data_IF_623532407181
#
_entry.id   IF_623532407181
#
_cell.length_a   1.000
_cell.length_b   1.000
_cell.length_c   1.000
_cell.angle_alpha   90.00
_cell.angle_beta   90.00
_cell.angle_gamma   90.00
#
_symmetry.space_group_name_H-M   'P 1'
#
loop_
_entity.id
_entity.type
_entity.pdbx_description
1 polymer ?
#
# COMPACT_ATOMS: atom_id res chain seq x y z
N UNK A 1 -20.65 5.59 8.32
CA UNK A 1 -19.14 5.95 8.89
C UNK A 1 -18.15 4.84 8.55
N UNK A 2 -16.74 4.93 7.94
CA UNK A 2 -16.18 3.96 7.57
C UNK A 2 -14.81 4.06 8.30
N UNK A 3 -14.84 3.46 9.84
CA UNK A 3 -14.00 3.30 10.83
C UNK A 3 -12.69 2.55 10.42
N UNK A 4 -11.37 2.85 10.52
CA UNK A 4 -9.96 2.64 9.73
C UNK A 4 -9.01 3.12 10.76
N UNK A 5 -8.05 2.49 11.21
CA UNK A 5 -6.89 3.07 11.60
C UNK A 5 -5.88 3.66 10.35
N UNK A 6 -5.45 5.14 11.09
CA UNK A 6 -4.41 5.72 10.70
C UNK A 6 -2.72 5.57 10.68
N UNK A 7 -2.96 4.64 12.27
CA UNK A 7 -1.33 3.89 12.11
C UNK A 7 -1.60 2.34 12.66
N UNK A 8 -1.07 1.73 11.75
CA UNK A 8 -0.48 0.03 11.38
C UNK A 8 0.49 0.05 10.50
N UNK A 9 1.86 -0.57 11.34
CA UNK A 9 2.59 -0.55 10.47
C UNK A 9 4.04 -1.55 11.76
N UNK A 10 4.81 -1.75 11.86
CA UNK A 10 6.14 -1.80 12.44
C UNK A 10 7.03 -1.24 12.31
N UNK A 11 7.92 -1.78 13.92
CA UNK A 11 8.80 -0.45 14.43
C UNK A 11 9.70 -0.15 13.49
N UNK A 12 10.67 0.57 13.14
CA UNK A 12 11.22 1.44 12.26
C UNK A 12 13.10 0.82 13.03
N UNK A 13 14.14 0.56 11.85
CA UNK A 13 15.40 0.60 12.54
C UNK A 13 16.03 1.99 13.67
N UNK A 14 15.79 3.28 12.94
CA UNK A 14 16.04 4.07 13.66
C UNK A 14 15.02 4.73 14.41
N UNK A 15 14.97 5.15 15.62
CA UNK A 15 14.76 5.17 16.57
C UNK A 15 13.64 6.96 16.50
N UNK A 16 12.29 7.06 16.04
CA UNK A 16 10.73 8.05 16.16
C UNK A 16 10.24 8.22 16.74
N UNK A 17 9.46 9.36 16.79
CA UNK A 17 8.11 9.38 17.12
C UNK A 17 7.19 8.41 15.88
N UNK A 18 6.15 7.83 16.42
CA UNK A 18 5.20 6.82 15.66
C UNK A 18 4.42 7.79 14.23
N UNK A 19 4.53 9.00 14.85
CA UNK A 19 3.54 9.98 13.48
C UNK A 19 4.66 10.60 12.80
N UNK A 20 6.26 9.74 12.89
CA UNK A 20 7.29 10.43 11.91
C UNK A 20 7.20 9.09 10.90
N UNK A 21 7.08 7.75 11.20
CA UNK A 21 7.31 6.56 11.06
C UNK A 21 6.22 7.16 9.32
N UNK A 22 6.54 7.76 8.29
CA UNK A 22 6.15 8.03 6.96
C UNK A 22 7.03 9.11 6.49
N UNK A 23 6.94 9.03 5.32
CA UNK A 23 8.07 9.63 4.24
C UNK A 23 7.70 11.49 4.60
N UNK A 24 6.30 11.90 4.36
CA UNK A 24 5.67 12.85 4.61
C UNK A 24 5.97 13.58 5.69
N UNK A 25 5.43 13.60 6.83
CA UNK A 25 5.95 13.58 8.29
C UNK A 25 7.29 13.11 8.80
N UNK A 26 7.85 12.15 8.68
CA UNK A 26 9.24 11.79 8.41
C UNK A 26 10.28 13.32 8.50
N UNK A 27 9.76 14.03 7.24
CA UNK A 27 10.67 14.88 6.45
C UNK A 27 10.94 15.81 7.54
N UNK A 28 9.67 16.67 8.49
CA UNK A 28 10.11 17.36 9.38
C UNK A 28 10.86 17.08 10.51
N UNK A 29 11.55 15.97 10.82
CA UNK A 29 12.75 15.23 11.51
C UNK A 29 14.26 15.75 10.88
N UNK A 30 14.46 16.45 9.37
CA UNK A 30 15.45 16.83 8.79
C UNK A 30 15.98 18.11 9.67
N UNK A 31 16.66 18.07 10.40
CA UNK A 31 17.27 19.63 10.87
C UNK A 31 16.60 19.59 12.25
N UNK A 32 15.74 18.91 12.83
CA UNK A 32 15.13 18.58 13.65
C UNK A 32 15.84 19.45 15.49
N UNK A 33 15.80 19.89 16.15
CA UNK A 33 16.57 20.50 17.23
C UNK A 33 16.76 19.35 18.68
N UNK A 34 15.66 18.63 18.44
CA UNK A 34 15.29 17.46 19.33
C UNK A 34 16.73 15.94 19.09
N UNK A 35 15.96 15.08 19.85
CA UNK A 35 16.93 13.84 20.15
C UNK A 35 16.29 12.96 18.99
N UNK A 36 15.26 13.14 18.75
CA UNK A 36 15.11 12.56 17.21
C UNK A 36 15.51 13.19 16.07
N UNK A 37 15.57 14.01 15.74
CA UNK A 37 16.49 15.08 14.81
C UNK A 37 17.43 13.99 13.64
N UNK A 38 17.07 13.98 12.23
CA UNK A 38 18.36 13.29 11.51
C UNK A 38 18.57 14.29 10.51
N UNK A 39 20.17 13.88 10.04
CA UNK A 39 20.86 15.00 9.28
C UNK A 39 20.20 15.10 7.80
N UNK A 40 20.00 13.72 7.45
CA UNK A 40 19.38 13.47 5.55
C UNK A 40 18.03 13.13 5.97
N UNK A 41 17.19 13.21 4.77
CA UNK A 41 16.09 13.00 4.29
C UNK A 41 15.72 11.28 4.02
N UNK A 42 17.05 10.58 3.81
CA UNK A 42 17.47 9.24 3.52
C UNK A 42 17.87 8.14 4.55
N UNK A 43 18.34 9.12 5.84
CA UNK A 43 18.51 8.36 7.13
C UNK A 43 17.17 8.30 7.95
N UNK A 44 15.71 8.55 7.15
CA UNK A 44 13.95 8.23 7.65
C UNK A 44 14.32 6.95 7.75
N UNK A 45 14.53 6.18 6.90
CA UNK A 45 14.47 4.15 6.72
C UNK A 45 13.25 4.01 7.30
N UNK A 46 12.20 4.91 6.64
CA UNK A 46 10.46 4.82 7.42
C UNK A 46 10.17 3.21 6.87
N UNK A 47 9.17 3.01 7.69
CA UNK A 47 8.60 1.52 7.34
C UNK A 47 6.75 2.08 7.36
N UNK A 48 6.67 3.10 6.91
CA UNK A 48 5.21 3.53 6.75
C UNK A 48 4.36 3.44 7.91
N UNK A 49 4.48 2.95 8.68
CA UNK A 49 3.02 2.60 9.79
C UNK A 49 2.05 3.85 10.02
N UNK A 50 2.54 5.17 9.77
CA UNK A 50 1.89 6.70 9.59
C UNK A 50 1.33 6.33 8.70
N UNK A 51 0.27 6.13 8.07
CA UNK A 51 -0.39 5.94 6.65
C UNK A 51 -1.47 7.37 6.46
N UNK A 52 -2.44 7.00 7.41
CA UNK A 52 -3.86 7.92 7.05
C UNK A 52 -4.15 7.44 5.98
N UNK A 53 -4.43 5.79 5.38
CA UNK A 53 -5.37 5.40 4.30
C UNK A 53 -6.43 5.06 4.81
N UNK A 54 -7.66 6.00 4.46
CA UNK A 54 -8.95 5.34 4.89
C UNK A 54 -9.23 3.69 4.10
N UNK A 55 -8.69 3.30 3.79
CA UNK A 55 -8.78 1.94 2.91
C UNK A 55 -7.85 0.96 3.95
N UNK A 56 -7.29 1.23 4.99
CA UNK A 56 -6.65 0.30 5.80
C UNK A 56 -7.34 0.25 6.99
N UNK A 57 -8.60 -0.52 6.89
CA UNK A 57 -9.82 -0.77 7.61
C UNK A 57 -10.12 -2.28 7.73
N UNK A 58 -11.33 -2.49 8.61
CA UNK A 58 -11.33 -3.70 8.61
C UNK A 58 -11.50 -5.06 7.18
N UNK A 59 -10.89 -5.79 7.31
CA UNK A 59 -10.69 -6.97 6.28
C UNK A 59 -10.12 -6.89 5.11
N UNK A 60 -9.48 -5.28 5.19
CA UNK A 60 -8.01 -5.20 4.54
C UNK A 60 -6.77 -6.12 5.17
N UNK A 61 -5.73 -6.66 4.29
CA UNK A 61 -4.88 -7.15 4.69
C UNK A 61 -3.62 -6.12 4.63
N UNK A 62 -3.03 -5.99 5.65
CA UNK A 62 -1.61 -5.22 5.58
C UNK A 62 -0.26 -6.13 5.51
N UNK A 63 0.37 -5.55 4.93
CA UNK A 63 1.99 -6.47 4.79
C UNK A 63 3.18 -5.10 5.14
N UNK A 64 3.89 -5.59 6.13
CA UNK A 64 4.66 -4.17 6.49
C UNK A 64 6.33 -4.68 6.60
N UNK A 65 7.13 -4.12 6.48
CA UNK A 65 8.38 -4.40 6.38
C UNK A 65 9.28 -5.05 7.65
N UNK A 66 9.42 -5.83 8.36
CA UNK A 66 10.22 -5.77 8.96
C UNK A 66 11.64 -5.40 9.71
N UNK A 67 12.06 -4.86 10.41
CA UNK A 67 13.64 -4.11 10.56
C UNK A 67 14.06 -4.35 11.31
N UNK A 68 13.25 -4.57 12.44
CA UNK A 68 13.80 -5.04 14.28
C UNK A 68 13.55 -6.36 14.45
N UNK A 69 14.21 -7.10 15.07
CA UNK A 69 13.82 -8.66 15.78
C UNK A 69 12.59 -8.10 16.69
N UNK A 70 11.64 -9.57 15.80
CA UNK A 70 10.23 -9.59 16.83
C UNK A 70 9.48 -8.27 15.48
N UNK A 71 9.66 -7.28 15.39
CA UNK A 71 8.65 -6.76 14.10
C UNK A 71 8.39 -5.57 15.01
N UNK A 72 7.98 -5.64 16.07
CA UNK A 72 7.18 -4.23 16.88
C UNK A 72 5.87 -3.89 16.16
N UNK A 73 4.84 -4.82 15.98
CA UNK A 73 3.49 -4.37 15.59
C UNK A 73 3.04 -3.60 16.30
N UNK A 74 2.83 -2.13 15.85
CA UNK A 74 1.98 -1.64 16.50
C UNK A 74 0.79 -0.64 15.71
N UNK A 75 -0.37 -0.74 16.60
CA UNK A 75 -1.71 -0.09 16.13
C UNK A 75 -1.89 1.55 16.86
N UNK A 76 -2.64 2.44 16.17
CA UNK A 76 -3.39 3.75 16.78
C UNK A 76 -3.70 4.16 15.85
N UNK A 77 -4.02 5.70 16.14
CA UNK A 77 -4.96 6.49 15.47
C UNK A 77 -5.55 5.75 14.79
N UNK A 78 -6.96 5.86 15.54
CA UNK A 78 -8.11 5.56 15.72
C UNK A 78 -8.98 6.67 14.48
N UNK A 79 -9.62 6.23 13.42
CA UNK A 79 -10.42 7.50 13.12
C UNK A 79 -11.47 7.14 12.68
N UNK A 80 -12.87 7.79 13.18
CA UNK A 80 -14.00 7.43 12.51
C UNK A 80 -14.54 7.39 10.90
N UNK A 81 -14.06 8.31 10.17
CA UNK A 81 -14.10 8.73 9.03
C UNK A 81 -12.85 9.63 8.44
N UNK A 82 -12.61 9.71 7.32
CA UNK A 82 -11.42 10.62 6.63
C UNK A 82 -11.88 10.74 5.79
N UNK A 83 -11.76 11.93 5.05
CA UNK A 83 -11.27 11.59 2.90
C UNK A 83 -10.08 11.62 3.22
N UNK A 84 -10.22 11.41 1.83
CA UNK A 84 -8.52 11.12 1.13
C UNK A 84 -7.78 12.35 0.90
N UNK A 85 -6.72 12.79 1.61
CA UNK A 85 -5.69 13.67 1.35
C UNK A 85 -5.42 14.29 2.85
N UNK A 86 -6.53 14.19 3.59
CA UNK A 86 -6.58 14.87 4.78
C UNK A 86 -6.44 16.16 5.13
N UNK A 87 -7.10 17.02 4.38
CA UNK A 87 -6.68 18.27 3.56
C UNK A 87 -6.89 19.20 5.04
N UNK A 88 -7.75 19.01 5.77
CA UNK A 88 -7.41 20.08 6.96
C UNK A 88 -6.67 19.21 7.99
N UNK A 89 -5.86 18.71 8.11
CA UNK A 89 -4.50 18.28 8.82
C UNK A 89 -5.31 17.59 10.33
N UNK A 90 -6.49 17.14 10.21
CA UNK A 90 -6.91 15.95 10.89
C UNK A 90 -8.23 15.44 10.56
N UNK A 91 -8.46 14.19 11.36
CA UNK A 91 -9.80 13.32 11.18
C UNK A 91 -10.82 13.50 12.43
N UNK A 92 -11.41 12.64 12.23
CA UNK A 92 -12.69 12.02 13.39
C UNK A 92 -11.78 11.19 14.50
N UNK A 93 -10.95 11.66 15.13
CA UNK A 93 -10.04 11.09 15.82
C UNK A 93 -10.77 10.39 16.84
N UNK A 94 -10.98 9.13 17.45
CA UNK A 94 -11.89 8.36 17.97
C UNK A 94 -11.03 7.41 18.95
N UNK A 95 -11.33 6.62 19.70
CA UNK A 95 -11.31 5.76 20.62
C UNK A 95 -11.31 4.54 19.67
N UNK A 96 -10.90 3.18 19.93
CA UNK A 96 -11.56 1.86 19.50
C UNK A 96 -10.75 1.06 19.56
N UNK A 97 -11.81 -0.49 19.58
CA UNK A 97 -10.87 -1.04 19.76
C UNK A 97 -10.58 -2.26 18.42
N UNK A 98 -9.60 -2.57 17.92
CA UNK A 98 -8.89 -3.27 16.73
C UNK A 98 -8.64 -5.12 17.32
N UNK A 99 -8.96 -5.90 16.63
CA UNK A 99 -8.62 -7.07 16.43
C UNK A 99 -8.30 -7.61 15.26
N UNK A 100 -6.87 -7.98 15.40
CA UNK A 100 -5.79 -8.48 14.25
C UNK A 100 -5.55 -9.94 14.45
N UNK A 101 -5.20 -10.25 13.34
CA UNK A 101 -4.38 -11.80 13.20
C UNK A 101 -2.93 -11.13 12.62
N UNK A 102 -2.06 -11.54 13.15
CA UNK A 102 0.18 -11.75 12.77
C UNK A 102 0.20 -12.76 12.43
N UNK A 103 0.69 -12.69 11.29
CA UNK A 103 1.51 -13.73 10.52
C UNK A 103 3.04 -13.47 9.83
N UNK A 104 3.88 -13.91 10.12
CA UNK A 104 4.91 -13.55 9.56
C UNK A 104 5.16 -14.25 8.13
N UNK A 105 5.66 -13.18 7.22
CA UNK A 105 5.93 -13.54 5.80
C UNK A 105 7.49 -13.77 6.08
N UNK A 106 8.27 -15.06 5.27
CA UNK A 106 9.30 -15.08 5.55
C UNK A 106 9.80 -15.33 3.95
N UNK A 107 10.79 -14.15 3.28
CA UNK A 107 11.63 -14.24 2.08
C UNK A 107 10.79 -13.24 1.50
N UNK A 108 10.03 -12.51 1.89
CA UNK A 108 9.39 -11.38 0.84
C UNK A 108 9.85 -10.48 1.50
N UNK A 109 10.85 -9.15 0.88
CA UNK A 109 11.79 -8.34 1.28
C UNK A 109 11.19 -6.90 0.31
N UNK A 110 10.03 -6.88 1.32
CA UNK A 110 9.86 -5.21 0.74
C UNK A 110 10.19 -4.42 1.71
N UNK A 111 10.03 -2.76 0.87
CA UNK A 111 10.79 -1.40 1.20
C UNK A 111 9.85 -0.67 2.39
N UNK A 112 8.20 -0.87 2.04
CA UNK A 112 7.25 -0.38 2.77
C UNK A 112 6.05 -1.07 2.14
N UNK A 113 5.09 -0.72 3.22
CA UNK A 113 3.72 -1.14 3.66
C UNK A 113 2.96 -1.52 1.82
N UNK A 114 2.59 -2.28 1.87
CA UNK A 114 1.21 -3.54 0.85
C UNK A 114 0.06 -3.72 1.24
N UNK A 115 -1.11 -3.01 1.03
CA UNK A 115 -2.38 -3.14 1.27
C UNK A 115 -3.13 -4.37 0.49
N UNK A 116 -3.92 -5.14 0.53
CA UNK A 116 -5.02 -6.13 -0.07
C UNK A 116 -5.86 -5.90 0.34
N UNK A 117 -6.67 -4.58 0.30
CA UNK A 117 -7.85 -4.04 0.34
C UNK A 117 -9.23 -4.63 0.49
N UNK A 118 -10.28 -4.62 0.55
CA UNK A 118 -11.47 -5.44 0.43
C UNK A 118 -11.74 -4.85 -1.35
N UNK A 119 -12.89 -5.64 -1.44
CA UNK A 119 -12.75 -5.13 -2.84
C UNK A 119 -14.13 -3.99 -3.19
N UNK A 120 -14.46 -3.40 -2.63
CA UNK A 120 -15.10 -2.35 -2.25
C UNK A 120 -13.83 -0.96 -2.71
N UNK A 121 -13.31 -1.40 -1.80
CA UNK A 121 -12.13 -0.46 -1.96
C UNK A 121 -11.42 -0.31 -3.17
N UNK A 122 -11.23 -1.36 -3.74
CA UNK A 122 -10.57 -1.32 -5.05
C UNK A 122 -10.92 -0.20 -5.92
N UNK A 123 -10.18 0.60 -6.90
CA UNK A 123 -10.62 1.77 -8.08
C UNK A 123 -10.94 0.82 -8.60
N UNK A 124 -11.99 0.90 -9.70
CA UNK A 124 -12.77 0.15 -10.71
C UNK A 124 -11.71 -0.54 -11.61
N UNK A 125 -10.64 0.19 -12.31
CA UNK A 125 -10.01 -0.40 -13.25
C UNK A 125 -8.59 -1.98 -12.54
N UNK A 126 -8.79 -1.59 -11.05
CA UNK A 126 -7.94 -2.65 -10.84
C UNK A 126 -8.74 -3.74 -10.15
N UNK A 127 -9.87 -3.98 -10.24
CA UNK A 127 -10.92 -5.14 -10.15
C UNK A 127 -10.44 -6.66 -10.95
N UNK A 128 -10.69 -7.53 -10.33
CA UNK A 128 -10.72 -8.72 -11.10
C UNK A 128 -11.71 -8.71 -12.20
N UNK A 129 -11.64 -9.20 -13.22
CA UNK A 129 -12.38 -9.17 -14.28
C UNK A 129 -13.56 -9.86 -13.98
N UNK A 130 -14.54 -9.38 -14.21
CA UNK A 130 -15.79 -10.15 -14.24
C UNK A 130 -16.06 -11.69 -15.31
N UNK A 131 -17.01 -12.37 -15.09
CA UNK A 131 -16.80 -13.56 -16.29
C UNK A 131 -17.56 -13.22 -17.59
N UNK A 132 -18.13 -11.74 -17.33
CA UNK A 132 -18.81 -11.02 -18.70
C UNK A 132 -17.73 -10.49 -19.69
N UNK A 133 -16.71 -9.55 -18.83
CA UNK A 133 -15.09 -8.87 -18.88
C UNK A 133 -14.53 -10.24 -19.56
N UNK A 134 -14.52 -11.48 -19.25
CA UNK A 134 -13.59 -12.31 -19.55
C UNK A 134 -13.70 -12.94 -20.92
N UNK A 135 -15.26 -12.84 -20.81
CA UNK A 135 -15.87 -13.82 -22.24
C UNK A 135 -15.35 -12.64 -23.32
N UNK A 136 -15.64 -11.18 -23.17
CA UNK A 136 -15.50 -10.50 -23.99
C UNK A 136 -13.87 -10.14 -24.70
N UNK A 137 -13.03 -10.23 -23.54
CA UNK A 137 -11.79 -10.02 -23.31
C UNK A 137 -11.54 -11.33 -24.27
N UNK A 138 -11.67 -12.69 -24.25
CA UNK A 138 -11.23 -13.66 -25.03
C UNK A 138 -11.68 -13.41 -26.13
N UNK A 139 -12.92 -12.96 -26.60
CA UNK A 139 -13.34 -12.66 -28.11
C UNK A 139 -11.92 -11.90 -29.05
N UNK A 140 -11.81 -10.20 -28.01
CA UNK A 140 -10.67 -9.62 -28.68
C UNK A 140 -9.23 -10.28 -28.85
N UNK A 141 -8.72 -11.28 -27.85
CA UNK A 141 -7.49 -12.22 -27.59
C UNK A 141 -7.76 -13.24 -29.10
N UNK A 142 -8.66 -14.07 -28.73
CA UNK A 142 -8.79 -14.78 -30.65
C UNK A 142 -9.02 -13.90 -31.65
N UNK A 143 -9.19 -13.12 -32.01
CA UNK A 143 -9.38 -11.48 -33.15
C UNK A 143 -7.81 -11.35 -33.28
N UNK A 144 -6.96 -10.89 -32.05
CA UNK A 144 -5.87 -9.87 -32.35
C UNK A 144 -4.56 -10.78 -32.07
N UNK A 145 -4.95 -12.33 -31.92
CA UNK A 145 -3.92 -13.22 -31.46
C UNK A 145 -3.31 -12.24 -30.28
N UNK A 146 -3.26 -12.34 -29.33
CA UNK A 146 -2.63 -11.47 -28.01
C UNK A 146 -3.52 -12.16 -26.83
N UNK A 147 -2.24 -12.62 -26.19
CA UNK A 147 -2.95 -13.61 -24.75
C UNK A 147 -3.45 -12.79 -23.79
N UNK A 148 -4.31 -13.08 -22.67
CA UNK A 148 -4.71 -12.70 -21.86
C UNK A 148 -3.90 -12.84 -20.45
N UNK A 149 -3.72 -11.81 -19.93
CA UNK A 149 -2.81 -11.78 -18.38
C UNK A 149 -3.59 -12.51 -17.77
N UNK A 150 -3.66 -13.34 -16.85
CA UNK A 150 -3.98 -13.45 -15.60
C UNK A 150 -3.66 -12.59 -14.48
N UNK A 151 -4.24 -11.87 -13.79
CA UNK A 151 -3.63 -10.09 -13.13
C UNK A 151 -4.68 -10.87 -11.59
N UNK A 152 -4.37 -9.65 -10.55
CA UNK A 152 -5.38 -9.30 -9.39
C UNK A 152 -4.62 -8.25 -8.66
N UNK A 153 -5.77 -7.25 -8.05
CA UNK A 153 -4.81 -6.02 -7.62
C UNK A 153 -3.79 -6.45 -6.44
N UNK A 154 -3.42 -5.42 -6.05
CA UNK A 154 -1.61 -5.20 -5.06
C UNK A 154 -2.01 -3.83 -4.94
N UNK A 155 -2.04 -3.28 -4.08
CA UNK A 155 -1.65 -1.98 -3.62
C UNK A 155 -0.36 -1.44 -3.24
N UNK A 156 0.56 -0.70 -3.64
CA UNK A 156 1.96 -0.12 -2.89
C UNK A 156 1.86 1.12 -2.24
N UNK A 157 2.25 1.69 -0.90
CA UNK A 157 2.32 2.43 -0.64
C UNK A 157 3.53 3.24 -0.37
N UNK A 158 3.16 4.14 -1.10
CA UNK A 158 4.26 5.35 -1.07
C UNK A 158 3.95 6.64 -0.15
N UNK A 159 5.01 7.31 0.32
CA UNK A 159 5.49 7.88 0.76
C UNK A 159 6.44 9.43 0.68
N UNK A 160 6.22 10.42 0.94
CA UNK A 160 7.68 11.16 0.40
C UNK A 160 6.89 12.58 0.90
N UNK A 161 7.79 13.08 0.56
CA UNK A 161 8.13 15.18 1.03
C UNK A 161 7.10 15.81 0.13
N UNK A 162 6.58 14.75 -0.90
CA UNK A 162 5.30 15.65 -1.77
C UNK A 162 4.80 14.45 -2.21
N UNK A 163 3.51 14.91 -2.90
CA UNK A 163 2.57 13.78 -3.64
C UNK A 163 3.46 13.19 -4.94
N UNK A 164 4.03 13.79 -5.40
CA UNK A 164 4.87 13.56 -6.81
C UNK A 164 6.56 12.62 -5.90
N UNK A 165 6.78 12.54 -5.13
CA UNK A 165 7.81 11.66 -4.46
C UNK A 165 7.44 10.66 -3.71
N UNK A 166 5.80 10.77 -3.06
CA UNK A 166 5.38 9.81 -2.39
C UNK A 166 4.72 8.74 -3.68
N UNK A 167 4.39 8.98 -5.21
CA UNK A 167 4.55 8.45 -6.34
C UNK A 167 5.67 7.54 -6.86
N UNK A 168 6.42 8.48 -6.93
CA UNK A 168 7.65 7.91 -7.31
C UNK A 168 8.06 6.58 -6.62
N UNK A 169 7.98 6.88 -5.30
CA UNK A 169 8.45 5.63 -3.97
C UNK A 169 7.26 4.71 -4.17
N UNK A 170 6.21 4.75 -4.78
CA UNK A 170 5.42 3.62 -4.33
C UNK A 170 5.61 3.12 -6.03
N UNK A 171 5.84 3.81 -6.70
CA UNK A 171 6.11 2.88 -8.38
C UNK A 171 7.22 2.30 -8.10
N UNK A 172 8.25 2.94 -8.07
CA UNK A 172 9.53 2.61 -7.66
C UNK A 172 9.31 1.04 -6.65
N UNK A 173 9.25 1.09 -5.84
CA UNK A 173 8.21 -0.27 -4.72
C UNK A 173 8.23 -1.26 -5.52
N UNK A 174 7.29 -1.02 -6.37
CA UNK A 174 6.33 -1.81 -6.77
C UNK A 174 7.15 -2.52 -7.80
N UNK A 175 7.88 -1.54 -8.61
CA UNK A 175 8.90 -2.53 -9.78
C UNK A 175 9.76 -3.51 -9.21
N UNK A 176 10.95 -2.80 -8.20
CA UNK A 176 11.38 -3.57 -7.56
C UNK A 176 11.38 -4.77 -7.01
N UNK A 177 10.18 -4.84 -6.30
CA UNK A 177 9.46 -6.24 -6.06
C UNK A 177 8.99 -7.14 -6.92
N UNK A 178 8.60 -6.87 -7.86
CA UNK A 178 7.83 -7.19 -9.40
C UNK A 178 9.05 -7.77 -10.10
N UNK A 179 10.01 -7.14 -10.08
CA UNK A 179 11.12 -7.08 -11.51
C UNK A 179 10.47 -6.43 -12.20
N UNK A 180 9.72 -5.13 -12.61
CA UNK A 180 9.08 -4.37 -13.18
C UNK A 180 9.93 -3.45 -13.55
N UNK A 181 10.60 -2.74 -15.03
CA UNK A 181 10.59 -1.23 -15.26
C UNK A 181 9.40 -0.21 -14.47
N UNK A 182 10.03 1.26 -13.59
CA UNK A 182 8.91 1.78 -13.71
C UNK A 182 8.31 2.54 -14.74
N UNK A 183 8.57 2.46 -16.15
CA UNK A 183 7.57 2.71 -16.96
C UNK A 183 6.57 1.76 -17.31
N UNK A 184 6.57 0.50 -16.97
CA UNK A 184 6.49 -0.71 -16.66
C UNK A 184 4.70 -0.39 -15.94
N UNK A 185 5.22 -0.20 -14.59
CA UNK A 185 4.28 -0.32 -13.47
C UNK A 185 3.39 1.31 -13.54
N UNK A 186 4.05 2.07 -14.20
CA UNK A 186 3.71 3.58 -14.93
C UNK A 186 2.15 3.46 -15.52
N UNK A 187 2.30 2.51 -16.71
CA UNK A 187 1.39 1.82 -17.56
C UNK A 187 0.44 1.03 -16.91
N UNK A 188 0.45 0.28 -16.37
CA UNK A 188 -0.40 -0.53 -14.90
C UNK A 188 -1.00 0.22 -14.25
N UNK A 189 -1.01 0.97 -13.40
CA UNK A 189 -1.28 2.18 -12.69
C UNK A 189 -2.42 3.11 -13.63
N UNK A 190 -1.74 3.33 -14.89
CA UNK A 190 -2.72 4.58 -16.36
C UNK A 190 -4.02 3.42 -16.36
N UNK A 191 -3.80 1.92 -16.92
CA UNK A 191 -4.84 1.08 -17.82
C UNK A 191 -5.39 0.15 -16.99
N UNK A 192 -4.66 -0.01 -16.01
CA UNK A 192 -5.66 -1.41 -14.79
C UNK A 192 -5.05 -0.98 -13.55
N UNK A 193 -5.24 -0.03 -12.97
CA UNK A 193 -5.52 0.25 -11.95
C UNK A 193 -5.88 1.69 -11.64
N UNK A 194 -4.63 2.62 -10.23
CA UNK A 194 -5.03 4.11 -9.87
C UNK A 194 -3.68 4.36 -9.02
N UNK A 195 -3.79 5.64 -9.07
CA UNK A 195 -3.02 6.42 -7.80
C UNK A 195 -4.23 6.75 -7.37
N UNK A 196 -4.06 6.64 -5.69
CA UNK A 196 -5.22 7.29 -4.90
C UNK A 196 -4.49 7.90 -4.09
N UNK A 197 -4.78 8.98 -3.10
CA UNK A 197 -4.07 9.97 -2.15
C UNK A 197 -4.69 9.31 -0.83
N UNK A 198 -3.70 9.10 0.33
CA UNK A 198 -3.93 8.45 1.56
C UNK A 198 -3.79 9.69 2.07
N UNK A 199 -2.77 10.70 2.10
CA UNK A 199 -2.69 11.52 2.97
C UNK A 199 -1.80 12.87 2.38
N UNK A 200 -2.22 14.42 2.64
CA UNK A 200 -1.31 15.28 2.16
C UNK A 200 -0.58 15.94 2.76
N UNK A 201 0.81 16.23 2.44
CA UNK A 201 1.50 16.06 1.27
C UNK A 201 1.79 15.25 0.49
N UNK A 202 2.02 14.24 1.15
CA UNK A 202 2.50 12.79 0.38
C UNK A 202 2.98 11.09 1.12
N UNK A 203 1.49 11.13 1.14
CA UNK A 203 1.36 9.48 1.12
C UNK A 203 -0.06 9.12 0.18
N UNK A 204 0.39 8.07 -1.00
CA UNK A 204 0.01 7.63 -1.81
C UNK A 204 0.00 5.86 -1.71
N UNK A 205 -1.03 5.49 -2.64
CA UNK A 205 -1.16 4.16 -2.77
C UNK A 205 -1.20 3.62 -4.77
N UNK A 206 -0.41 3.56 -5.01
CA UNK A 206 -0.45 2.60 -6.85
C UNK A 206 -1.07 1.59 -6.76
N UNK A 207 -2.45 1.23 -6.94
CA UNK A 207 -3.32 -0.13 -7.03
C UNK A 207 -2.82 -0.08 -8.33
N UNK A 208 -3.12 -1.62 -8.33
CA UNK A 208 -3.11 -2.04 -10.34
C UNK A 208 -2.96 -3.85 -10.03
N UNK A 209 -3.29 -4.19 -11.42
CA UNK A 209 -3.22 -5.76 -11.22
C UNK A 209 -2.06 -6.05 -11.58
N UNK A 210 -1.49 -7.03 -10.73
CA UNK A 210 -0.15 -7.89 -10.41
C UNK A 210 -0.12 -9.32 -11.33
N UNK A 211 0.26 -9.66 -12.12
CA UNK A 211 0.38 -10.72 -12.86
C UNK A 211 0.41 -12.06 -12.00
N UNK A 212 -0.67 -13.14 -11.65
CA UNK A 212 -0.46 -13.95 -11.06
C UNK A 212 0.50 -15.12 -10.63
N UNK A 213 1.41 -15.01 -11.77
CA UNK A 213 2.60 -15.69 -11.79
C UNK A 213 4.05 -15.07 -10.95
N UNK A 214 3.82 -14.07 -11.07
CA UNK A 214 4.52 -12.52 -10.24
C UNK A 214 3.97 -12.64 -8.43
N UNK A 215 2.47 -12.78 -8.14
CA UNK A 215 2.37 -12.98 -6.76
C UNK A 215 2.36 -14.45 -6.68
N UNK A 216 2.44 -15.52 -7.36
CA UNK A 216 2.95 -16.89 -7.00
C UNK A 216 4.09 -17.19 -7.08
N UNK A 217 5.08 -16.40 -7.37
CA UNK A 217 6.69 -16.33 -7.09
C UNK A 217 7.01 -15.38 -5.59
N UNK A 218 6.42 -14.42 -5.29
CA UNK A 218 6.31 -13.88 -4.03
C UNK A 218 5.62 -14.06 -3.05
N UNK A 219 5.38 -15.85 -2.72
CA UNK A 219 3.66 -16.20 -2.07
C UNK A 219 2.58 -15.35 -1.61
N UNK A 220 2.02 -14.13 -2.84
CA UNK A 220 1.07 -13.63 -2.38
C UNK A 220 -0.13 -14.40 -2.54
N UNK A 221 0.03 -15.27 -3.92
CA UNK A 221 -1.27 -15.22 -4.70
C UNK A 221 -2.42 -15.78 -3.96
N UNK A 222 -2.16 -16.91 -2.49
CA UNK A 222 -3.33 -17.45 -2.05
C UNK A 222 -4.45 -16.51 -1.17
N UNK A 223 -3.12 -15.38 -0.73
CA UNK A 223 -3.76 -14.20 0.10
C UNK A 223 -4.55 -13.67 -0.54
N UNK A 224 -4.10 -13.34 -1.45
CA UNK A 224 -4.83 -12.16 -3.34
C UNK A 224 -6.04 -12.68 -3.64
N UNK A 225 -5.89 -14.02 -3.66
CA UNK A 225 -7.36 -15.17 -4.60
C UNK A 225 -8.19 -15.51 -3.47
N UNK A 226 -7.81 -15.58 -1.89
CA UNK A 226 -9.12 -15.76 -0.61
C UNK A 226 -9.83 -14.51 -1.29
N UNK A 227 -9.04 -13.18 -0.94
CA UNK A 227 -9.41 -11.84 -0.43
C UNK A 227 -10.67 -11.56 -1.73
N UNK A 228 -10.44 -12.13 -2.75
CA UNK A 228 -11.09 -11.54 -3.89
C UNK A 228 -11.84 -12.61 -4.54
N UNK A 229 -12.12 -13.90 -4.12
CA UNK A 229 -12.49 -15.44 -4.40
C UNK A 229 -12.44 -15.79 -5.45
N UNK A 230 -11.08 -15.95 -6.01
CA UNK A 230 -10.34 -15.91 -7.01
C UNK A 230 -10.51 -17.39 -7.15
N UNK A 231 -10.15 -18.37 -6.02
CA UNK A 231 -10.16 -19.69 -5.88
C UNK A 231 -11.53 -20.68 -6.72
N UNK A 232 -12.15 -20.52 -7.37
CA UNK A 232 -13.30 -20.82 -7.95
C UNK A 232 -13.50 -20.81 -9.19
#
# INVERSE_FOLDING_TARGET
>A
MQPFVGQLGTVPAVDRPDSHNAGDFGAFLVGAPHEFGIKDYEELQATDGHMDIARARQGAIIIAPVRVKGGGVYVGDMHAMQGDGEIAGHTTDVSGVVTMQVTVLKGLNIEGPIIIPIYEDLPHLARPLSKKEKAIAKVESEKWNVPIEESAPLAFVGSGKTLNHAVEVALHRAGKLLGMTVPEVMNRCTITGNIEIGRAPGVVTATFRVPVDKLKELGLYELVAEQYNLLK
#
